data_IF_913861662882
#
_entry.id   IF_913861662882
#
_cell.length_a   1.000
_cell.length_b   1.000
_cell.length_c   1.000
_cell.angle_alpha   90.00
_cell.angle_beta   90.00
_cell.angle_gamma   90.00
#
_symmetry.space_group_name_H-M   'P 1'
#
loop_
_entity.id
_entity.type
_entity.pdbx_description
1 polymer ?
2 water ?
#
# COMPACT_ATOMS: atom_id res chain seq x y z
N UNK A 2 -1.47 -12.04 -9.45
CA UNK A 2 -1.95 -10.75 -8.85
C UNK A 2 -0.85 -9.71 -8.86
N UNK A 3 -1.25 -8.44 -8.95
CA UNK A 3 -0.28 -7.34 -9.07
C UNK A 3 -0.36 -6.38 -7.92
N UNK A 4 0.77 -6.14 -7.25
CA UNK A 4 0.86 -5.21 -6.12
C UNK A 4 1.63 -3.96 -6.53
N UNK A 5 1.05 -2.80 -6.26
CA UNK A 5 1.78 -1.52 -6.35
C UNK A 5 2.28 -1.11 -4.97
N UNK A 6 3.59 -1.02 -4.80
CA UNK A 6 4.22 -0.57 -3.56
C UNK A 6 4.57 0.88 -3.75
N UNK A 7 4.04 1.73 -2.87
CA UNK A 7 4.30 3.14 -2.88
C UNK A 7 5.07 3.49 -1.63
N UNK A 8 6.37 3.65 -1.79
CA UNK A 8 7.30 3.91 -0.69
C UNK A 8 8.44 4.83 -1.18
N UNK A 9 8.69 5.91 -0.43
CA UNK A 9 9.71 6.90 -0.82
C UNK A 9 11.09 6.53 -0.34
N UNK A 10 11.21 5.45 0.42
CA UNK A 10 12.52 5.00 0.88
C UNK A 10 12.88 3.71 0.12
N UNK A 11 13.89 3.77 -0.74
CA UNK A 11 14.26 2.62 -1.55
C UNK A 11 14.61 1.35 -0.74
N UNK A 12 15.33 1.42 0.38
CA UNK A 12 15.58 0.22 1.21
C UNK A 12 14.34 -0.60 1.61
N UNK A 13 13.26 0.08 2.01
CA UNK A 13 12.06 -0.60 2.49
C UNK A 13 11.25 -1.10 1.30
N UNK A 14 11.16 -0.30 0.24
CA UNK A 14 10.57 -0.76 -0.99
C UNK A 14 11.21 -2.06 -1.46
N UNK A 15 12.54 -2.14 -1.41
CA UNK A 15 13.23 -3.33 -1.92
C UNK A 15 12.89 -4.54 -1.08
N UNK A 16 12.78 -4.36 0.23
CA UNK A 16 12.45 -5.47 1.12
C UNK A 16 11.05 -5.98 0.84
N UNK A 17 10.11 -5.06 0.66
CA UNK A 17 8.73 -5.48 0.43
C UNK A 17 8.63 -6.09 -0.96
N UNK A 18 9.26 -5.47 -1.97
CA UNK A 18 9.25 -6.03 -3.33
C UNK A 18 9.80 -7.47 -3.35
N UNK A 19 10.94 -7.69 -2.69
CA UNK A 19 11.57 -9.00 -2.54
C UNK A 19 10.60 -10.06 -1.99
N UNK A 20 9.89 -9.71 -0.92
CA UNK A 20 9.06 -10.64 -0.21
C UNK A 20 7.79 -10.92 -0.96
N UNK A 21 7.19 -9.89 -1.54
CA UNK A 21 6.06 -10.08 -2.42
C UNK A 21 6.42 -10.86 -3.69
N UNK A 22 7.59 -10.62 -4.24
CA UNK A 22 8.01 -11.41 -5.43
C UNK A 22 8.15 -12.88 -5.07
N UNK A 23 8.86 -13.13 -3.96
CA UNK A 23 9.04 -14.47 -3.42
C UNK A 23 7.70 -15.24 -3.29
N UNK A 24 6.59 -14.55 -3.01
CA UNK A 24 5.26 -15.18 -2.96
C UNK A 24 4.56 -15.35 -4.29
N UNK A 25 5.09 -14.72 -5.34
CA UNK A 25 4.53 -14.86 -6.67
C UNK A 25 3.65 -13.74 -7.16
N UNK A 26 3.70 -12.57 -6.52
CA UNK A 26 3.00 -11.41 -7.05
C UNK A 26 3.91 -10.74 -8.05
N UNK A 27 3.32 -10.02 -8.99
CA UNK A 27 4.01 -9.07 -9.83
C UNK A 27 4.00 -7.72 -9.12
N UNK A 28 5.14 -7.06 -9.06
CA UNK A 28 5.32 -5.88 -8.26
C UNK A 28 5.67 -4.73 -9.16
N UNK A 29 4.93 -3.65 -9.02
CA UNK A 29 5.32 -2.36 -9.54
C UNK A 29 5.58 -1.43 -8.35
N UNK A 30 6.48 -0.46 -8.54
CA UNK A 30 6.86 0.47 -7.49
C UNK A 30 6.63 1.93 -7.92
N UNK A 31 6.45 2.78 -6.93
CA UNK A 31 6.35 4.20 -7.13
C UNK A 31 6.96 4.84 -5.89
N UNK A 32 7.65 5.97 -6.06
CA UNK A 32 8.42 6.55 -4.99
C UNK A 32 7.93 7.93 -4.55
N UNK A 33 6.85 8.40 -5.17
CA UNK A 33 6.16 9.59 -4.69
C UNK A 33 4.70 9.49 -5.06
N UNK A 34 3.91 10.46 -4.60
CA UNK A 34 2.48 10.51 -4.84
C UNK A 34 2.12 10.60 -6.32
N UNK A 35 2.87 11.42 -7.06
CA UNK A 35 2.63 11.52 -8.50
C UNK A 35 2.88 10.20 -9.20
N UNK A 36 4.00 9.54 -8.93
CA UNK A 36 4.24 8.24 -9.57
C UNK A 36 3.16 7.22 -9.12
N UNK A 37 2.73 7.29 -7.87
CA UNK A 37 1.72 6.37 -7.37
C UNK A 37 0.45 6.47 -8.18
N UNK A 38 -0.03 7.68 -8.42
CA UNK A 38 -1.27 7.86 -9.17
C UNK A 38 -1.09 7.46 -10.65
N UNK A 39 0.04 7.79 -11.26
CA UNK A 39 0.35 7.34 -12.63
C UNK A 39 0.39 5.83 -12.72
N UNK A 40 1.01 5.17 -11.77
CA UNK A 40 1.19 3.72 -11.80
C UNK A 40 -0.14 3.03 -11.56
N UNK A 41 -0.96 3.61 -10.70
CA UNK A 41 -2.27 3.06 -10.39
C UNK A 41 -3.16 3.06 -11.67
N UNK A 42 -3.15 4.17 -12.39
CA UNK A 42 -3.91 4.34 -13.62
C UNK A 42 -3.37 3.43 -14.69
N UNK A 43 -2.06 3.38 -14.86
CA UNK A 43 -1.47 2.63 -15.98
C UNK A 43 -1.39 1.13 -15.73
N UNK A 44 -1.21 0.70 -14.49
CA UNK A 44 -1.02 -0.70 -14.16
C UNK A 44 -2.25 -1.42 -13.61
N UNK A 45 -3.21 -0.68 -13.06
CA UNK A 45 -4.40 -1.24 -12.44
C UNK A 45 -4.02 -2.36 -11.47
N UNK A 46 -3.29 -2.02 -10.43
CA UNK A 46 -2.92 -3.04 -9.44
C UNK A 46 -4.18 -3.64 -8.76
N UNK A 47 -4.03 -4.86 -8.28
CA UNK A 47 -5.05 -5.51 -7.46
C UNK A 47 -5.04 -5.04 -5.99
N UNK A 48 -3.91 -4.53 -5.54
CA UNK A 48 -3.73 -3.99 -4.20
C UNK A 48 -2.58 -2.99 -4.20
N UNK A 49 -2.72 -1.96 -3.35
CA UNK A 49 -1.72 -0.91 -3.15
C UNK A 49 -1.25 -0.92 -1.71
N UNK A 50 0.07 -0.99 -1.49
CA UNK A 50 0.73 -0.80 -0.20
C UNK A 50 1.27 0.62 -0.26
N UNK A 51 0.79 1.46 0.64
CA UNK A 51 0.91 2.89 0.38
C UNK A 51 1.33 3.65 1.63
N UNK A 52 2.66 3.76 1.82
CA UNK A 52 3.17 4.47 2.98
C UNK A 52 2.51 5.84 3.15
N UNK A 53 2.53 6.46 4.32
CA UNK A 53 1.99 7.83 4.47
C UNK A 53 3.02 8.83 3.93
N UNK A 58 3.11 13.78 -3.88
CA UNK A 58 1.78 13.81 -3.30
C UNK A 58 1.74 13.08 -1.96
N UNK A 59 1.51 13.11 -0.92
CA UNK A 59 1.24 12.75 0.47
C UNK A 59 0.30 11.56 0.44
N UNK A 60 0.62 10.56 1.26
CA UNK A 60 -0.11 9.30 1.25
C UNK A 60 -1.61 9.43 1.46
N UNK A 61 -2.04 10.29 2.38
CA UNK A 61 -3.47 10.42 2.66
C UNK A 61 -4.17 10.94 1.43
N UNK A 62 -3.54 11.89 0.74
CA UNK A 62 -4.11 12.46 -0.50
C UNK A 62 -4.16 11.48 -1.70
N UNK A 63 -3.17 10.61 -1.80
CA UNK A 63 -3.18 9.57 -2.82
C UNK A 63 -4.41 8.69 -2.62
N UNK A 64 -4.56 8.19 -1.41
CA UNK A 64 -5.61 7.26 -1.10
C UNK A 64 -6.94 7.94 -1.31
N UNK A 65 -7.07 9.19 -0.87
CA UNK A 65 -8.25 9.98 -1.23
C UNK A 65 -8.55 10.05 -2.76
N UNK A 66 -7.54 10.31 -3.57
CA UNK A 66 -7.72 10.41 -5.03
C UNK A 66 -8.14 9.10 -5.65
N UNK A 67 -7.50 8.03 -5.21
CA UNK A 67 -7.80 6.70 -5.70
C UNK A 67 -9.27 6.32 -5.48
N UNK A 68 -9.76 6.56 -4.26
CA UNK A 68 -11.13 6.23 -3.85
C UNK A 68 -12.21 7.01 -4.59
N UNK A 69 -11.83 8.13 -5.20
CA UNK A 69 -12.70 8.85 -6.12
C UNK A 69 -13.10 7.96 -7.30
N UNK A 70 -12.17 7.17 -7.83
CA UNK A 70 -12.46 6.32 -8.99
C UNK A 70 -12.51 4.81 -8.71
N UNK A 71 -11.93 4.33 -7.60
CA UNK A 71 -11.64 2.88 -7.45
C UNK A 71 -11.84 2.37 -6.03
N UNK A 72 -12.28 1.13 -5.92
CA UNK A 72 -12.33 0.45 -4.63
C UNK A 72 -11.15 -0.54 -4.44
N UNK A 73 -10.10 -0.41 -5.23
CA UNK A 73 -8.87 -1.22 -5.03
C UNK A 73 -8.47 -1.17 -3.55
N UNK A 74 -8.18 -2.32 -2.96
CA UNK A 74 -7.69 -2.40 -1.59
C UNK A 74 -6.40 -1.60 -1.38
N UNK A 75 -6.36 -0.85 -0.27
CA UNK A 75 -5.20 -0.10 0.11
C UNK A 75 -4.80 -0.49 1.52
N UNK A 76 -3.52 -0.82 1.67
CA UNK A 76 -2.94 -1.15 2.92
C UNK A 76 -1.97 -0.05 3.19
N UNK A 77 -2.21 0.75 4.21
CA UNK A 77 -1.27 1.78 4.57
C UNK A 77 -0.26 1.23 5.52
N UNK A 78 0.94 1.68 5.33
CA UNK A 78 2.08 1.32 6.14
C UNK A 78 2.68 2.63 6.63
N UNK A 79 3.08 2.70 7.88
CA UNK A 79 3.62 3.94 8.42
C UNK A 79 4.32 3.72 9.72
N UNK A 80 5.38 4.48 9.98
CA UNK A 80 6.01 4.48 11.31
C UNK A 80 5.15 5.15 12.39
N UNK A 81 4.30 6.09 12.00
CA UNK A 81 3.27 6.69 12.86
C UNK A 81 2.24 5.66 13.29
N UNK A 82 2.12 5.53 14.59
CA UNK A 82 1.34 4.50 15.23
C UNK A 82 0.31 5.00 16.23
N UNK A 83 -0.01 6.29 16.24
CA UNK A 83 -0.98 6.82 17.23
C UNK A 83 -2.40 6.52 16.76
N UNK A 84 -3.37 6.59 17.66
CA UNK A 84 -4.79 6.36 17.32
C UNK A 84 -5.27 7.30 16.23
N UNK A 85 -4.92 8.58 16.36
CA UNK A 85 -5.29 9.57 15.37
C UNK A 85 -4.86 9.09 14.01
N UNK A 86 -3.60 8.65 13.88
CA UNK A 86 -2.99 8.26 12.61
C UNK A 86 -3.72 7.10 11.92
N UNK A 87 -3.97 6.07 12.71
CA UNK A 87 -4.67 4.86 12.27
C UNK A 87 -6.09 5.13 11.82
N UNK A 88 -6.79 5.91 12.64
CA UNK A 88 -8.19 6.24 12.38
C UNK A 88 -8.35 7.06 11.13
N UNK A 89 -7.51 8.07 10.94
CA UNK A 89 -7.62 8.91 9.77
C UNK A 89 -7.23 8.17 8.48
N UNK A 90 -6.14 7.40 8.49
CA UNK A 90 -5.87 6.50 7.37
C UNK A 90 -7.09 5.66 6.99
N UNK A 91 -7.69 4.98 7.96
CA UNK A 91 -8.85 4.16 7.71
C UNK A 91 -10.06 4.96 7.20
N UNK A 92 -10.30 6.13 7.75
CA UNK A 92 -11.44 6.93 7.33
C UNK A 92 -11.28 7.49 5.91
N UNK A 93 -10.06 7.82 5.51
CA UNK A 93 -9.78 8.29 4.15
C UNK A 93 -9.69 7.14 3.14
N UNK A 94 -9.85 5.90 3.58
CA UNK A 94 -10.15 4.82 2.65
C UNK A 94 -9.31 3.59 2.68
N UNK A 95 -8.24 3.61 3.48
CA UNK A 95 -7.44 2.42 3.73
C UNK A 95 -8.33 1.27 4.20
N UNK A 96 -7.97 0.07 3.76
CA UNK A 96 -8.60 -1.10 4.27
C UNK A 96 -7.88 -1.66 5.46
N UNK A 97 -6.62 -1.31 5.62
CA UNK A 97 -5.83 -1.77 6.72
C UNK A 97 -4.70 -0.81 6.96
N UNK A 98 -4.11 -0.84 8.14
CA UNK A 98 -3.06 0.08 8.46
C UNK A 98 -2.08 -0.69 9.35
N UNK A 99 -0.84 -0.72 8.92
CA UNK A 99 0.18 -1.54 9.52
C UNK A 99 1.32 -0.64 9.85
N UNK A 100 1.93 -0.82 11.02
CA UNK A 100 3.01 0.07 11.40
C UNK A 100 4.41 -0.47 11.10
N UNK A 101 5.36 0.43 10.87
CA UNK A 101 6.74 0.08 10.69
C UNK A 101 7.46 0.25 12.04
N UNK A 102 8.30 -0.71 12.44
CA UNK A 102 8.68 -1.91 11.66
C UNK A 102 7.64 -3.00 11.70
N UNK A 103 7.56 -3.79 10.63
CA UNK A 103 6.51 -4.80 10.48
C UNK A 103 7.21 -6.12 10.35
N UNK A 104 6.43 -7.18 10.52
CA UNK A 104 6.86 -8.53 10.34
C UNK A 104 6.56 -8.84 8.88
N UNK A 105 7.53 -9.41 8.18
CA UNK A 105 7.35 -9.79 6.77
C UNK A 105 6.17 -10.78 6.65
N UNK A 106 6.05 -11.79 7.53
CA UNK A 106 4.95 -12.77 7.43
C UNK A 106 3.59 -12.16 7.66
N UNK A 107 3.54 -11.21 8.58
CA UNK A 107 2.30 -10.54 8.91
C UNK A 107 1.83 -9.70 7.73
N UNK A 108 2.74 -8.97 7.11
CA UNK A 108 2.38 -8.14 5.93
C UNK A 108 1.83 -9.03 4.80
N UNK A 109 2.51 -10.16 4.57
CA UNK A 109 2.03 -11.15 3.61
C UNK A 109 0.67 -11.69 3.94
N UNK A 110 0.43 -12.00 5.21
CA UNK A 110 -0.88 -12.49 5.61
C UNK A 110 -1.98 -11.43 5.43
N UNK A 111 -1.66 -10.17 5.68
CA UNK A 111 -2.62 -9.07 5.60
C UNK A 111 -2.94 -8.76 4.11
N UNK A 112 -1.95 -8.83 3.21
CA UNK A 112 -2.15 -8.70 1.74
C UNK A 112 -3.06 -9.82 1.22
N UNK A 113 -2.84 -11.04 1.67
CA UNK A 113 -3.66 -12.19 1.28
C UNK A 113 -5.10 -12.03 1.76
N UNK A 114 -5.28 -11.60 3.02
CA UNK A 114 -6.61 -11.38 3.58
C UNK A 114 -7.34 -10.36 2.78
N UNK A 115 -6.63 -9.30 2.37
CA UNK A 115 -7.25 -8.23 1.59
C UNK A 115 -7.65 -8.67 0.20
N UNK A 116 -6.80 -9.49 -0.41
CA UNK A 116 -7.04 -9.97 -1.74
C UNK A 116 -8.22 -10.95 -1.71
N UNK A 117 -8.27 -11.80 -0.69
CA UNK A 117 -9.35 -12.78 -0.50
C UNK A 117 -10.72 -12.12 -0.47
N UNK A 118 -10.71 -10.91 0.11
CA UNK A 118 -11.91 -10.23 0.55
C UNK A 118 -12.46 -9.32 -0.54
N UNK A 119 -11.67 -9.14 -1.60
CA UNK A 119 -12.05 -8.28 -2.70
C UNK A 119 -12.00 -9.03 -4.01
#
# INVERSE_FOLDING_TARGET
>A
MKKILIVDDEKPISDIIKFNMTKEGYEVVTAFNGREALEQFEAEQPDIIILDLMLPEIDGLEVAKTIRKTSSVPILMLSAKDSEFDKVIGLELGADDYVTKPFSNRELQARVKALLRRSQ
#
